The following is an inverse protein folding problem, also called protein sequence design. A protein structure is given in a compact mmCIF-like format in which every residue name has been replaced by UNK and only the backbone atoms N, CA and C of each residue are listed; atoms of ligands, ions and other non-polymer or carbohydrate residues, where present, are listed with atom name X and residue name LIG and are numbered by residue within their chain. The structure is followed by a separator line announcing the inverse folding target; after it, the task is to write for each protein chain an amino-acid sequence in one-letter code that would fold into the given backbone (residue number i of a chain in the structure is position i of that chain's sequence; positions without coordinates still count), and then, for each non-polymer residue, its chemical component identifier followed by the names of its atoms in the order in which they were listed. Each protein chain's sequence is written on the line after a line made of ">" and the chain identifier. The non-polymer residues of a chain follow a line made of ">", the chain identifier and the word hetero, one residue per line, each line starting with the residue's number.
data_IF_432752845487
#
_entry.id   IF_432752845487
#
_cell.length_a   1.000
_cell.length_b   1.000
_cell.length_c   1.000
_cell.angle_alpha   90.00
_cell.angle_beta   90.00
_cell.angle_gamma   90.00
#
_symmetry.space_group_name_H-M   'P 1'
#
loop_
_entity.id
_entity.type
_entity.pdbx_description
1 polymer ?
#
# COMPACT_ATOMS: atom_id res chain seq x y z
N UNK A 1 -8.06 -1.02 31.35
CA UNK A 1 -7.64 -1.53 29.93
C UNK A 1 -7.69 -2.51 29.82
N UNK A 2 -8.52 -3.46 29.10
CA UNK A 2 -8.46 -4.85 29.05
C UNK A 2 -7.54 -5.36 28.02
N UNK A 3 -6.24 -5.85 28.61
CA UNK A 3 -5.08 -5.94 27.63
C UNK A 3 -5.15 -7.42 26.63
N UNK A 4 -6.67 -8.11 26.86
CA UNK A 4 -6.74 -8.96 25.92
C UNK A 4 -7.55 -8.77 24.38
N UNK A 5 -7.72 -7.94 24.38
CA UNK A 5 -8.66 -7.13 22.83
C UNK A 5 -6.89 -6.30 22.24
N UNK A 6 -6.13 -5.26 22.93
CA UNK A 6 -4.94 -5.08 22.80
C UNK A 6 -3.95 -6.30 21.87
N UNK A 7 -3.58 -7.25 22.86
CA UNK A 7 -2.91 -8.52 22.58
C UNK A 7 -3.93 -8.95 21.07
N UNK A 8 -4.59 -9.73 21.12
CA UNK A 8 -5.84 -9.73 20.06
C UNK A 8 -5.57 -9.29 18.88
N UNK A 9 -5.40 -7.79 18.79
CA UNK A 9 -4.82 -6.76 18.07
C UNK A 9 -3.63 -6.95 17.12
N UNK A 10 -2.59 -7.28 18.45
CA UNK A 10 -0.83 -7.41 18.11
C UNK A 10 -0.70 -8.33 17.38
N UNK A 11 -1.13 -9.83 17.83
CA UNK A 11 -1.11 -10.97 17.16
C UNK A 11 -1.74 -10.97 15.53
N UNK A 12 -2.83 -10.61 15.45
CA UNK A 12 -3.52 -10.64 14.16
C UNK A 12 -2.26 -9.87 13.21
N UNK A 13 -1.93 -8.47 13.89
CA UNK A 13 -1.28 -7.52 13.15
C UNK A 13 0.28 -8.50 12.66
N UNK A 14 0.34 -9.08 13.95
CA UNK A 14 1.90 -9.56 13.48
C UNK A 14 1.58 -10.85 12.91
N UNK A 15 0.99 -11.59 12.55
CA UNK A 15 0.48 -13.06 11.45
C UNK A 15 0.71 -12.33 10.54
N UNK A 16 -0.32 -11.03 9.95
CA UNK A 16 0.12 -10.39 9.10
C UNK A 16 1.10 -10.15 8.14
N UNK A 17 1.96 -9.53 9.12
CA UNK A 17 3.01 -8.98 8.74
C UNK A 17 3.76 -10.28 8.50
N UNK A 18 3.87 -11.17 9.30
CA UNK A 18 4.29 -12.38 9.00
C UNK A 18 4.36 -13.53 7.39
N UNK A 19 3.08 -12.97 7.09
CA UNK A 19 2.50 -13.62 6.25
C UNK A 19 3.01 -12.56 5.24
N UNK A 20 3.15 -11.23 5.05
CA UNK A 20 4.05 -10.45 3.93
C UNK A 20 5.30 -10.52 3.82
N UNK A 21 6.18 -11.05 4.91
CA UNK A 21 7.25 -11.66 4.75
C UNK A 21 7.41 -12.55 3.99
N UNK A 22 6.78 -13.99 4.38
CA UNK A 22 7.00 -15.04 4.17
C UNK A 22 6.61 -15.24 2.02
N UNK A 23 5.39 -14.27 1.90
CA UNK A 23 4.91 -14.11 0.57
C UNK A 23 6.13 -13.62 -0.57
N UNK A 24 6.87 -12.55 -0.13
CA UNK A 24 7.87 -11.58 -0.88
C UNK A 24 8.99 -11.85 -0.33
N UNK A 25 9.64 -13.27 0.28
CA UNK A 25 10.85 -13.38 1.13
C UNK A 25 10.77 -15.02 0.46
N UNK A 26 10.02 -15.56 0.30
CA UNK A 26 9.89 -17.00 -0.27
C UNK A 26 9.19 -17.60 -1.18
N UNK A 27 8.14 -16.95 -1.66
CA UNK A 27 7.19 -17.29 -3.08
C UNK A 27 7.15 -15.95 -4.20
N UNK A 28 8.46 -14.83 -4.42
CA UNK A 28 8.18 -13.82 -4.64
C UNK A 28 8.39 -14.61 -6.78
N UNK A 29 7.15 -14.18 -7.36
CA UNK A 29 7.22 -14.43 -8.61
C UNK A 29 8.60 -14.20 -9.23
N UNK A 30 9.28 -13.40 -8.81
CA UNK A 30 10.73 -13.36 -9.74
C UNK A 30 12.07 -12.68 -8.53
N UNK A 31 12.84 -12.81 -8.40
CA UNK A 31 14.05 -12.68 -7.58
C UNK A 31 14.02 -10.65 -7.44
N UNK A 32 13.57 -10.54 -8.42
CA UNK A 32 13.12 -8.79 -8.55
C UNK A 32 12.03 -8.16 -7.34
N UNK A 33 11.38 -9.25 -7.37
CA UNK A 33 9.88 -8.56 -6.54
C UNK A 33 10.12 -9.25 -4.80
N UNK A 34 11.59 -9.76 -4.43
CA UNK A 34 11.72 -9.91 -3.22
C UNK A 34 12.55 -8.60 -2.72
N UNK A 35 13.19 -8.00 -3.41
CA UNK A 35 13.69 -6.96 -3.45
C UNK A 35 13.47 -5.06 -3.38
N UNK A 36 13.99 -4.25 -2.98
CA UNK A 36 13.73 -2.77 -3.64
C UNK A 36 14.67 -2.54 -4.45
N UNK A 37 14.15 -1.62 -5.44
CA UNK A 37 14.63 -1.50 -6.92
C UNK A 37 15.88 -0.80 -6.99
N UNK A 38 15.97 0.27 -6.07
CA UNK A 38 16.87 1.09 -5.93
C UNK A 38 18.77 0.39 -5.50
N UNK A 39 18.48 -0.60 -4.27
CA UNK A 39 19.42 -1.22 -4.44
C UNK A 39 19.47 -2.80 -4.35
N UNK A 40 18.26 -3.45 -4.94
CA UNK A 40 18.54 -4.45 -5.18
C UNK A 40 18.62 -5.75 -3.99
N UNK A 41 18.93 -5.28 -2.93
CA UNK A 41 19.48 -5.81 -1.59
C UNK A 41 17.98 -5.76 -0.38
N UNK A 42 17.65 -4.27 0.26
CA UNK A 42 16.73 -4.24 0.92
C UNK A 42 15.32 -5.26 0.56
N UNK A 43 14.74 -5.69 1.94
CA UNK A 43 13.43 -6.49 1.38
C UNK A 43 12.60 -5.85 0.85
N UNK A 44 11.95 -6.20 0.35
CA UNK A 44 10.72 -5.54 -0.66
C UNK A 44 9.51 -5.41 0.19
N UNK A 45 9.36 -6.16 1.66
CA UNK A 45 8.27 -6.56 2.82
C UNK A 45 8.75 -4.82 3.32
N UNK A 46 9.42 -4.31 3.28
CA UNK A 46 9.38 -2.96 4.16
C UNK A 46 8.62 -1.77 3.49
N UNK A 47 8.29 -1.60 2.44
CA UNK A 47 6.98 -1.14 1.52
C UNK A 47 5.95 -1.14 2.05
N UNK A 48 5.16 -2.39 1.95
CA UNK A 48 3.84 -3.21 2.28
C UNK A 48 3.92 -2.61 4.36
N UNK A 49 4.88 -2.99 5.02
CA UNK A 49 4.72 -2.77 5.99
C UNK A 49 4.90 -0.88 6.50
N UNK A 50 5.34 -0.47 5.99
CA UNK A 50 5.85 1.02 6.09
C UNK A 50 4.25 2.01 5.88
N UNK A 51 3.41 1.36 4.25
CA UNK A 51 1.96 1.43 4.11
C UNK A 51 0.87 1.50 5.20
N UNK A 52 1.29 0.59 5.82
CA UNK A 52 0.14 -0.23 6.74
C UNK A 52 0.50 0.81 8.10
N UNK A 53 1.83 0.70 8.48
CA UNK A 53 2.02 1.41 9.75
C UNK A 53 1.54 3.10 9.67
N UNK A 54 1.64 3.42 8.38
CA UNK A 54 1.40 4.79 8.71
C UNK A 54 -0.18 5.10 8.11
N UNK A 55 -0.86 3.94 7.58
CA UNK A 55 -1.97 4.37 7.99
C UNK A 55 -2.95 4.35 9.17
N UNK A 56 -2.13 3.03 10.27
CA UNK A 56 -3.12 3.20 11.26
C UNK A 56 -2.57 4.30 12.26
N UNK A 57 -1.54 5.24 11.94
CA UNK A 57 -1.31 6.11 12.81
C UNK A 57 -1.97 7.53 12.20
N UNK A 58 -3.69 6.71 11.18
CA UNK A 58 -3.60 8.24 10.54
C UNK A 58 -4.90 8.50 11.87
N UNK A 59 -4.89 9.22 12.85
CA UNK A 59 -5.65 9.77 13.55
C UNK A 59 -7.13 10.42 13.09
N UNK A 60 -6.91 11.10 11.81
CA UNK A 60 -8.15 11.54 11.61
C UNK A 60 -9.62 10.38 10.50
N UNK A 61 -8.92 9.22 10.49
CA UNK A 61 -9.42 7.86 10.20
C UNK A 61 -10.10 7.02 10.71
N UNK A 62 -11.01 6.78 10.71
CA UNK A 62 -11.88 5.74 11.79
C UNK A 62 -11.44 4.44 11.89
N UNK A 63 -11.25 3.92 12.56
CA UNK A 63 -10.85 2.81 12.89
C UNK A 63 -11.49 1.57 12.05
N UNK A 64 -12.34 1.58 11.74
CA UNK A 64 -13.15 0.57 10.46
C UNK A 64 -12.27 0.94 8.87
N UNK A 65 -11.98 1.81 8.33
CA UNK A 65 -11.05 1.94 7.57
C UNK A 65 -9.53 2.07 7.71
N UNK A 66 -8.93 2.02 9.10
CA UNK A 66 -7.52 2.04 9.15
C UNK A 66 -6.88 0.70 9.35
N UNK A 67 -7.70 0.01 10.21
CA UNK A 67 -7.34 -1.75 10.85
C UNK A 67 -7.58 -2.78 9.06
N UNK A 68 -8.75 -2.51 8.59
CA UNK A 68 -8.96 -3.46 7.57
C UNK A 68 -8.05 -2.65 6.28
N UNK A 69 -7.97 -1.35 5.72
CA UNK A 69 -6.91 -0.75 5.26
C UNK A 69 -5.26 -1.50 5.31
N UNK A 70 -5.05 -1.48 6.72
CA UNK A 70 -3.62 -1.39 6.61
C UNK A 70 -3.62 -3.13 6.49
N UNK A 71 -4.08 -3.96 6.89
CA UNK A 71 -4.15 -5.31 6.47
C UNK A 71 -4.12 -5.74 4.94
N UNK A 72 -5.47 -4.64 4.24
CA UNK A 72 -5.07 -4.77 2.75
C UNK A 72 -3.75 -4.11 2.55
N UNK A 73 -2.99 -3.28 3.04
CA UNK A 73 -1.93 -2.49 2.26
C UNK A 73 -1.00 -3.56 2.82
N UNK A 74 -0.29 -4.19 3.74
CA UNK A 74 0.48 -5.38 4.02
C UNK A 74 0.51 -6.46 2.94
N UNK A 75 -0.34 -6.51 2.21
CA UNK A 75 -0.75 -8.10 1.03
C UNK A 75 -0.95 -7.14 -0.16
N UNK A 76 -0.93 -6.26 -0.30
CA UNK A 76 -1.63 -5.32 -1.85
C UNK A 76 -1.40 -5.65 -2.87
N UNK A 77 0.52 -6.37 -2.88
CA UNK A 77 1.20 -6.78 -3.75
C UNK A 77 1.38 -8.17 -3.47
N UNK A 78 0.84 -8.42 -2.98
CA UNK A 78 0.87 -10.33 -2.59
C UNK A 78 0.64 -11.24 -3.92
N UNK A 79 -0.87 -10.80 -4.14
CA UNK A 79 -1.21 -11.19 -5.54
C UNK A 79 -0.90 -11.05 -6.75
N UNK A 80 -0.26 -9.71 -6.96
CA UNK A 80 0.10 -9.67 -7.96
C UNK A 80 1.97 -9.93 -8.04
N UNK A 81 2.99 -9.70 -7.13
CA UNK A 81 3.77 -10.16 -7.00
C UNK A 81 4.67 -11.27 -6.85
N UNK A 82 3.62 -12.42 -6.07
CA UNK A 82 4.05 -13.79 -5.26
C UNK A 82 2.94 -14.56 -5.60
N UNK A 83 3.20 -15.91 -5.53
CA UNK A 83 2.92 -16.95 -5.53
C UNK A 83 1.77 -17.62 -4.47
N UNK A 84 2.07 -16.92 -3.31
CA UNK A 84 1.11 -16.72 -1.91
C UNK A 84 -0.07 -16.52 -1.84
N UNK A 85 -1.18 -17.35 -2.30
CA UNK A 85 -2.41 -17.11 -2.05
C UNK A 85 -2.63 -16.33 -0.41
N UNK A 86 -3.86 -15.38 -0.35
CA UNK A 86 -4.12 -14.45 0.81
C UNK A 86 -4.63 -15.73 1.75
N UNK A 87 -4.06 -15.29 3.20
CA UNK A 87 -4.50 -16.71 3.86
C UNK A 87 -6.11 -16.53 4.30
N UNK A 88 -6.46 -18.19 4.31
CA UNK A 88 -7.87 -18.10 4.53
C UNK A 88 -9.05 -17.86 5.28
N UNK A 89 -7.96 -17.48 6.40
CA UNK A 89 -8.96 -16.60 7.67
C UNK A 89 -8.93 -15.02 7.19
N UNK A 90 -8.20 -14.68 6.03
CA UNK A 90 -8.85 -13.34 5.76
C UNK A 90 -10.33 -12.82 5.42
N UNK A 91 -10.38 -11.79 6.34
CA UNK A 91 -11.79 -11.14 6.46
C UNK A 91 -12.23 -10.76 4.83
N UNK A 92 -13.34 -11.28 4.73
CA UNK A 92 -14.33 -10.40 2.77
C UNK A 92 -13.77 -8.98 2.39
N UNK A 93 -13.92 -8.25 3.69
CA UNK A 93 -13.46 -6.76 3.36
C UNK A 93 -11.57 -6.80 3.20
N UNK A 94 -10.98 -6.96 3.48
CA UNK A 94 -9.46 -7.37 3.55
C UNK A 94 -9.18 -7.81 1.91
N UNK A 95 -9.51 -8.78 2.01
CA UNK A 95 -9.51 -9.67 0.24
C UNK A 95 -10.23 -8.84 -0.59
N UNK A 96 -11.07 -8.10 -0.61
CA UNK A 96 -12.17 -7.19 -1.68
C UNK A 96 -11.24 -6.00 -1.82
N UNK A 97 -10.50 -5.42 -0.91
CA UNK A 97 -9.41 -4.43 -1.17
C UNK A 97 -8.16 -4.79 -1.61
N UNK A 98 -7.67 -5.66 -1.27
CA UNK A 98 -6.24 -6.52 -1.91
C UNK A 98 -6.63 -6.92 -3.30
N UNK A 99 -7.84 -7.59 -3.54
CA UNK A 99 -8.21 -7.45 -5.29
C UNK A 99 -8.31 -6.22 -5.95
N UNK A 100 -8.90 -5.31 -5.46
CA UNK A 100 -9.11 -3.89 -5.92
C UNK A 100 -7.59 -3.01 -5.79
N UNK A 101 -6.79 -3.85 -5.35
CA UNK A 101 -5.16 -3.16 -5.12
C UNK A 101 -4.13 -3.60 -6.21
N UNK A 102 -4.81 -4.86 -6.63
CA UNK A 102 -4.11 -6.19 -7.47
C UNK A 102 -4.15 -5.05 -9.19
N UNK A 103 -3.24 -4.82 -9.80
CA UNK A 103 -3.38 -4.57 -11.67
C UNK A 103 -2.55 -5.32 -12.21
N UNK A 104 -2.98 -5.55 -13.02
CA UNK A 104 -1.59 -5.98 -14.39
C UNK A 104 -0.09 -5.48 -14.91
N UNK A 105 -0.60 -3.99 -14.34
CA UNK A 105 0.52 -3.43 -14.43
C UNK A 105 0.01 -1.92 -14.27
N UNK A 106 0.85 -0.86 -14.20
CA UNK A 106 0.63 0.53 -13.68
C UNK A 106 -0.17 1.21 -14.92
N UNK A 107 -0.04 1.14 -16.09
CA UNK A 107 -1.09 1.60 -17.02
C UNK A 107 -2.50 0.88 -17.04
N UNK A 108 -2.44 -0.23 -16.89
CA UNK A 108 -4.06 -0.89 -16.56
C UNK A 108 -4.44 -0.18 -14.82
N UNK A 109 -3.08 0.11 -13.82
CA UNK A 109 -4.24 1.07 -12.49
C UNK A 109 -4.29 2.43 -12.83
N UNK A 110 -3.65 3.02 -13.88
CA UNK A 110 -3.84 4.62 -14.35
C UNK A 110 -5.19 4.52 -14.81
N UNK A 111 -5.53 3.60 -15.51
CA UNK A 111 -7.16 3.33 -16.59
C UNK A 111 -8.00 3.01 -15.49
N UNK A 112 -7.76 1.70 -14.59
CA UNK A 112 -8.52 0.69 -14.04
C UNK A 112 -9.00 1.40 -12.49
N UNK A 113 -7.99 2.07 -11.75
CA UNK A 113 -8.34 2.75 -9.92
C UNK A 113 -9.63 3.36 -9.87
N UNK A 114 -9.90 4.23 -11.12
CA UNK A 114 -11.55 5.28 -10.77
C UNK A 114 -12.41 4.45 -11.21
N UNK A 115 -12.91 3.18 -11.08
CA UNK A 115 -13.76 2.30 -10.97
C UNK A 115 -13.71 1.57 -9.58
N UNK A 116 -13.17 1.27 -8.91
CA UNK A 116 -12.58 0.82 -7.44
C UNK A 116 -13.40 1.58 -6.90
N UNK A 117 -13.36 0.65 -5.37
CA UNK A 117 -13.77 1.50 -4.11
C UNK A 117 -13.14 2.58 -3.70
N UNK A 118 -13.60 3.91 -3.13
CA UNK A 118 -12.51 5.16 -2.51
C UNK A 118 -12.23 4.36 -1.59
N UNK A 119 -12.16 3.61 -0.95
CA UNK A 119 -11.15 3.08 -0.11
C UNK A 119 -9.68 2.65 -0.32
N UNK A 120 -10.04 1.63 -1.85
CA UNK A 120 -8.66 1.34 -2.85
C UNK A 120 -8.02 2.43 -3.18
N UNK A 121 -9.05 3.79 -3.77
CA UNK A 121 -8.32 5.01 -3.85
C UNK A 121 -7.09 5.65 -2.79
N UNK A 122 -8.03 5.83 -1.85
CA UNK A 122 -7.28 5.80 -0.45
C UNK A 122 -6.15 4.86 -0.36
N UNK A 123 -5.73 3.48 -0.36
CA UNK A 123 -4.96 2.84 -0.12
C UNK A 123 -3.90 2.92 -1.32
N UNK A 124 -3.89 3.82 -2.16
CA UNK A 124 -3.43 3.54 -3.28
C UNK A 124 -2.57 5.00 -3.22
N UNK A 125 -3.28 5.86 -2.34
CA UNK A 125 -2.01 7.64 -2.31
C UNK A 125 -1.12 6.81 -1.28
N UNK A 126 -1.20 5.77 -0.09
CA UNK A 126 -0.39 5.55 0.37
C UNK A 126 0.50 4.83 -0.08
N UNK A 127 0.57 3.66 -1.14
CA UNK A 127 1.16 2.68 -1.73
C UNK A 127 1.78 3.81 -2.57
N UNK A 128 1.49 4.44 -3.03
CA UNK A 128 2.85 6.06 -4.51
C UNK A 128 3.12 6.58 -3.52
N UNK A 129 3.09 7.32 -2.12
CA UNK A 129 3.64 8.23 -1.77
C UNK A 129 5.01 7.49 -1.18
N UNK A 130 4.76 5.74 -0.58
CA UNK A 130 6.04 5.01 -0.34
C UNK A 130 6.56 5.16 -1.90
N UNK A 131 6.56 5.11 -2.76
CA UNK A 131 6.97 4.26 -4.23
C UNK A 131 7.67 6.01 -4.62
N UNK A 132 7.32 7.47 -4.43
CA UNK A 132 7.86 8.74 -4.21
C UNK A 132 9.46 8.57 -2.93
N UNK A 133 8.78 8.02 -2.20
CA UNK A 133 10.39 7.94 -1.27
C UNK A 133 11.66 7.47 -1.44
N UNK A 134 11.56 6.34 -2.63
CA UNK A 134 12.91 5.47 -2.91
C UNK A 134 12.78 5.51 -4.29
N UNK A 135 11.45 6.18 -5.34
CA UNK A 135 11.58 5.97 -6.79
C UNK A 135 12.92 6.49 -7.41
N UNK A 136 14.11 6.81 -6.51
CA UNK A 136 15.38 7.30 -7.38
C UNK A 136 15.44 6.96 -8.75
N UNK A 137 15.65 5.37 -8.68
CA UNK A 137 15.88 4.45 -9.81
C UNK A 137 14.76 4.46 -11.04
N UNK A 138 13.70 5.28 -11.03
CA UNK A 138 12.77 5.65 -12.35
C UNK A 138 12.94 6.44 -13.24
N UNK A 139 12.55 6.01 -14.23
CA UNK A 139 12.94 7.02 -15.29
C UNK A 139 12.53 8.15 -15.34
N UNK A 140 12.86 9.79 -15.86
CA UNK A 140 11.86 11.11 -15.82
C UNK A 140 10.67 11.00 -16.17
N UNK A 141 10.52 10.09 -17.34
CA UNK A 141 9.29 10.03 -17.97
C UNK A 141 8.59 8.99 -17.05
N UNK A 142 8.70 8.24 -16.70
CA UNK A 142 8.04 6.75 -15.31
C UNK A 142 7.70 8.33 -14.04
N UNK A 143 8.49 8.88 -13.73
CA UNK A 143 8.42 10.00 -12.27
C UNK A 143 7.37 10.59 -12.87
N UNK A 144 7.19 11.48 -14.18
CA UNK A 144 6.21 12.44 -14.42
C UNK A 144 4.73 12.12 -14.34
N UNK A 145 4.69 10.60 -14.99
CA UNK A 145 3.55 10.13 -15.11
C UNK A 145 2.82 9.59 -13.68
N UNK A 146 3.82 8.64 -13.01
CA UNK A 146 3.59 8.64 -11.28
C UNK A 146 3.23 9.62 -10.67
N UNK A 147 3.64 10.82 -11.03
CA UNK A 147 3.38 12.50 -10.40
C UNK A 147 1.98 12.86 -10.49
N UNK A 148 1.91 12.72 -11.88
CA UNK A 148 0.10 13.35 -12.53
C UNK A 148 -0.86 12.08 -12.27
N UNK A 149 -1.02 11.01 -11.76
CA UNK A 149 -1.28 9.96 -11.36
C UNK A 149 -1.57 10.24 -9.61
N UNK A 150 -0.29 10.50 -9.19
CA UNK A 150 -0.43 10.64 -7.54
C UNK A 150 -0.97 11.99 -7.53
N UNK A 151 -1.06 12.73 -8.09
CA UNK A 151 -1.65 14.91 -7.21
C UNK A 151 -3.68 14.04 -7.77
N UNK A 152 -3.96 13.13 -8.93
CA UNK A 152 -5.34 13.10 -8.63
C UNK A 152 -5.78 12.59 -8.04
N UNK A 153 -5.07 11.36 -7.44
CA UNK A 153 -5.80 10.71 -6.26
C UNK A 153 -5.48 11.52 -4.97
N UNK A 154 -4.64 12.68 -5.03
CA UNK A 154 -4.27 12.97 -3.98
C UNK A 154 -5.71 14.16 -3.26
N UNK A 155 -5.91 14.73 -4.83
CA UNK A 155 -7.04 15.64 -4.98
C UNK A 155 -7.92 14.34 -4.57
N UNK A 156 -8.82 13.50 -4.58
CA UNK A 156 -9.87 12.77 -4.52
C UNK A 156 -9.67 12.78 -3.08
N UNK A 157 -8.59 12.03 -3.12
CA UNK A 157 -8.43 11.69 -1.47
C UNK A 157 -8.56 13.01 -0.06
N UNK A 158 -8.04 14.11 -0.77
CA UNK A 158 -8.47 15.43 0.22
C UNK A 158 -10.10 15.72 0.21
N UNK A 159 -10.55 16.01 -1.31
CA UNK A 159 -11.99 15.78 -0.93
C UNK A 159 -13.07 15.09 -0.77
N UNK A 160 -12.22 13.87 -0.51
CA UNK A 160 -13.34 12.84 -0.25
C UNK A 160 -13.40 12.33 1.44
N UNK A 161 -11.90 12.20 2.21
CA UNK A 161 -11.67 12.29 3.56
C UNK A 161 -11.01 12.95 4.09
N UNK A 162 -10.88 14.59 3.51
CA UNK A 162 -10.03 15.63 4.20
C UNK A 162 -8.85 15.60 4.22
N UNK A 163 -8.35 16.68 5.10
CA UNK A 163 -7.05 16.54 5.39
C UNK A 163 -6.18 15.27 6.10
N UNK A 164 -5.26 14.67 5.46
CA UNK A 164 -4.96 13.45 6.65
C UNK A 164 -3.64 13.82 6.53
N UNK A 165 -2.66 13.15 7.17
CA UNK A 165 -1.07 13.05 7.18
C UNK A 165 -0.41 12.45 6.06
N UNK A 166 -1.21 11.19 5.16
CA UNK A 166 -0.94 11.14 3.76
C UNK A 166 -0.57 11.84 2.95
N UNK A 167 -1.68 13.03 2.95
CA UNK A 167 -2.20 14.23 2.04
C UNK A 167 -0.91 14.89 2.14
N UNK A 168 -0.61 15.24 3.42
CA UNK A 168 0.33 16.09 3.40
C UNK A 168 1.74 15.95 3.13
N UNK A 169 2.12 14.30 3.51
CA UNK A 169 3.40 13.54 2.82
C UNK A 169 3.54 13.29 1.93
N UNK A 170 2.00 13.13 0.46
CA UNK A 170 2.32 13.71 -0.54
C UNK A 170 2.39 14.91 -1.61
N UNK A 171 2.24 15.98 -0.80
CA UNK A 171 2.45 17.47 -1.24
C UNK A 171 4.00 17.74 -1.05
N UNK A 172 4.85 16.99 0.13
CA UNK A 172 5.87 17.37 0.21
C UNK A 172 7.05 16.29 -0.28
N UNK A 173 6.65 15.16 -0.76
CA UNK A 173 7.60 14.41 -1.82
C UNK A 173 7.32 14.19 -3.12
N UNK A 174 6.15 14.19 -3.67
CA UNK A 174 5.57 13.89 -4.80
C UNK A 174 6.07 15.44 -5.52
N UNK A 175 7.07 15.58 -5.56
CA UNK A 175 7.78 16.93 -6.33
C UNK A 175 7.88 16.17 -7.94
N UNK A 176 8.09 17.65 -8.87
CA UNK A 176 8.90 17.01 -10.13
C UNK A 176 10.20 16.74 -10.02
N UNK A 177 11.19 16.51 -10.76
CA UNK A 177 12.36 16.45 -10.99
C UNK A 177 12.67 17.52 -11.44
N UNK A 178 14.05 18.06 -11.11
CA UNK A 178 14.93 19.53 -11.31
C UNK A 178 15.70 18.83 -12.48
#
# INVERSE_FOLDING_TARGET
>A
MDLSATQAYADQLAEAIQHAIRAHTHFANTPRDAVRLWDRRTPYVIHPIWCASTLLTETALPEQIRYPGALALLWHDTLEDTQLPLPDSAQSIVRRLVEEMTFASLDAEFELLWARSDTTKLLKLYDKVSQFLDGVWLSDQRWAQLLAHTAKIEQFVLGTYGELNITRIARAVCLPRT
#
